data_IF_078925499161
#
_entry.id   IF_078925499161
#
_cell.length_a   1.000
_cell.length_b   1.000
_cell.length_c   1.000
_cell.angle_alpha   90.00
_cell.angle_beta   90.00
_cell.angle_gamma   90.00
#
_symmetry.space_group_name_H-M   'P 1'
#
loop_
_entity.id
_entity.type
_entity.pdbx_description
1 polymer ?
#
# COMPACT_ATOMS: atom_id res chain seq x y z
N UNK A 1 -10.97 -2.09 -11.31
CA UNK A 1 -11.63 -2.69 -10.59
C UNK A 1 -11.36 -2.22 -9.14
N UNK A 2 -11.96 -2.25 -7.97
CA UNK A 2 -11.90 -2.04 -7.07
C UNK A 2 -10.72 -2.65 -6.46
N UNK A 3 -9.59 -2.28 -5.53
CA UNK A 3 -9.17 -3.16 -5.10
C UNK A 3 -8.82 -2.57 -3.45
N UNK A 4 -8.81 -3.11 -2.54
CA UNK A 4 -8.16 -3.33 -1.19
C UNK A 4 -7.01 -3.92 -0.84
N UNK A 5 -5.77 -3.09 -0.51
CA UNK A 5 -4.75 -3.77 0.13
C UNK A 5 -4.69 -3.13 2.09
N UNK A 6 -5.00 -4.29 2.55
CA UNK A 6 -4.72 -4.79 3.80
C UNK A 6 -3.53 -5.05 4.20
N UNK A 7 -2.47 -4.30 4.59
CA UNK A 7 -0.95 -4.76 5.29
C UNK A 7 -0.99 -3.35 6.26
N UNK A 8 -0.22 -3.88 7.09
CA UNK A 8 0.52 -3.88 8.36
C UNK A 8 1.84 -3.05 7.86
N UNK A 9 2.53 -3.26 7.29
CA UNK A 9 3.78 -2.25 6.17
C UNK A 9 3.45 -1.61 5.31
N UNK A 10 3.42 0.00 5.49
CA UNK A 10 2.95 0.76 4.42
C UNK A 10 3.75 1.93 4.78
N UNK A 11 4.82 2.68 3.56
CA UNK A 11 5.81 3.96 4.28
C UNK A 11 4.96 5.06 4.56
N UNK A 12 5.27 5.62 5.56
CA UNK A 12 6.65 5.84 6.47
C UNK A 12 7.35 4.44 7.36
N UNK A 13 5.64 3.52 7.01
CA UNK A 13 5.92 2.14 8.44
C UNK A 13 6.76 0.99 7.75
N UNK A 14 7.12 0.44 8.78
CA UNK A 14 7.64 -0.58 8.16
C UNK A 14 9.02 -0.34 7.24
N UNK A 15 9.43 -2.22 6.55
CA UNK A 15 10.55 -2.50 5.99
C UNK A 15 10.62 -2.44 4.37
N UNK A 16 11.00 -3.70 4.26
CA UNK A 16 10.84 -3.90 2.76
C UNK A 16 9.72 -4.52 2.27
N UNK A 17 8.84 -5.07 3.27
CA UNK A 17 7.81 -5.39 2.65
C UNK A 17 6.94 -4.27 2.60
N UNK A 18 6.70 -2.97 3.25
CA UNK A 18 6.36 -1.85 3.39
C UNK A 18 6.46 -1.34 2.40
N UNK A 19 7.80 -1.15 1.58
CA UNK A 19 8.04 -0.69 0.01
C UNK A 19 7.51 -1.59 -1.27
N UNK A 20 7.66 -3.11 -1.21
CA UNK A 20 6.65 -3.89 -1.37
C UNK A 20 4.95 -3.32 -1.73
N UNK A 21 4.35 -3.33 -0.68
CA UNK A 21 3.15 -2.93 -0.80
C UNK A 21 2.91 -1.40 -1.38
N UNK A 22 4.27 -0.50 -1.38
CA UNK A 22 3.87 0.34 -2.25
C UNK A 22 3.62 0.29 -3.74
N UNK A 23 5.17 -0.54 -4.05
CA UNK A 23 5.22 -0.68 -5.49
C UNK A 23 4.09 -1.43 -5.92
N UNK A 24 3.24 -2.49 -5.07
CA UNK A 24 1.71 -3.29 -5.83
C UNK A 24 1.04 -2.55 -6.04
N UNK A 25 0.93 -1.69 -5.05
CA UNK A 25 -0.71 -0.52 -4.89
C UNK A 25 0.07 0.36 -6.14
N UNK A 26 0.53 1.33 -6.44
CA UNK A 26 1.74 2.21 -7.46
C UNK A 26 1.22 1.30 -8.67
N UNK A 27 1.55 0.00 -8.98
CA UNK A 27 1.74 -0.77 -10.13
C UNK A 27 0.25 -1.09 -10.64
N UNK A 28 -0.82 -1.26 -9.61
CA UNK A 28 -1.59 -1.57 -9.67
C UNK A 28 -2.78 -0.53 -10.32
N UNK A 29 -2.67 0.92 -9.63
CA UNK A 29 -3.36 2.24 -9.96
C UNK A 29 -2.47 2.50 -11.54
N UNK A 30 -1.30 2.63 -11.64
CA UNK A 30 -0.98 2.45 -12.86
C UNK A 30 -1.40 1.54 -14.21
N UNK A 31 -1.75 0.44 -13.82
CA UNK A 31 -2.90 -0.37 -14.61
C UNK A 31 -4.51 0.05 -14.89
N UNK A 32 -4.55 0.82 -14.20
CA UNK A 32 -6.24 1.57 -14.32
C UNK A 32 -7.09 1.03 -13.07
N UNK A 33 -6.70 0.78 -12.31
CA UNK A 33 -7.53 -0.07 -10.91
C UNK A 33 -7.09 1.07 -10.01
N UNK A 34 -8.61 1.03 -8.92
CA UNK A 34 -8.92 1.80 -8.20
C UNK A 34 -8.59 1.43 -7.06
N UNK A 35 -7.64 1.69 -6.25
CA UNK A 35 -6.46 0.84 -4.87
C UNK A 35 -6.70 1.75 -4.28
N UNK A 36 -7.26 1.37 -2.93
CA UNK A 36 -7.15 1.54 -1.61
C UNK A 36 -6.43 0.84 -0.69
N UNK A 37 -5.33 1.85 -0.36
CA UNK A 37 -4.27 1.16 0.82
C UNK A 37 -4.81 1.37 2.19
N UNK A 38 -5.26 0.79 2.89
CA UNK A 38 -5.67 0.76 4.66
C UNK A 38 -3.81 0.13 5.31
N UNK A 39 -3.30 0.87 6.27
CA UNK A 39 -2.29 0.02 6.98
C UNK A 39 -2.21 0.87 8.12
N UNK A 40 -1.37 0.25 8.69
CA UNK A 40 -1.14 0.74 10.83
C UNK A 40 -1.02 1.99 10.74
N UNK A 41 -1.93 2.89 11.65
CA UNK A 41 -0.81 4.28 12.21
C UNK A 41 -0.18 4.33 13.05
N UNK A 42 0.56 5.29 13.52
CA UNK A 42 1.47 5.62 14.29
C UNK A 42 1.22 7.09 14.54
N UNK A 43 2.01 7.46 15.95
CA UNK A 43 2.22 8.51 16.37
C UNK A 43 4.02 8.90 15.70
N UNK A 44 4.12 9.87 15.16
CA UNK A 44 5.29 9.83 14.72
C UNK A 44 5.94 11.22 15.04
#
# INVERSE_FOLDING_TARGET
MNLLILNYEYPPLGGGAGLCTRYQAEGLAARGHAVTVISTWFEG
#
